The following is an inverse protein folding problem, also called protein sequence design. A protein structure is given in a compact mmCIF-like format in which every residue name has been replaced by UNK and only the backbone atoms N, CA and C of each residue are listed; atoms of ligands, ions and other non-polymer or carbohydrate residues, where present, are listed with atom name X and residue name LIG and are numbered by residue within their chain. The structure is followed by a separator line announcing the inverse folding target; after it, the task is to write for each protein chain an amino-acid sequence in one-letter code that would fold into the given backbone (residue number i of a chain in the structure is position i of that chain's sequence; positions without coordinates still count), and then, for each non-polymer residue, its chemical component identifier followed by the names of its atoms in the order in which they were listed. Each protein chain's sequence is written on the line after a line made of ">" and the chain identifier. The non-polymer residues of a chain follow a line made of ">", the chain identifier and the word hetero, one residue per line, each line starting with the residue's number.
data_IF_572064206642
#
_entry.id   IF_572064206642
#
_cell.length_a   1.000
_cell.length_b   1.000
_cell.length_c   1.000
_cell.angle_alpha   90.00
_cell.angle_beta   90.00
_cell.angle_gamma   90.00
#
_symmetry.space_group_name_H-M   'P 1'
#
loop_
_entity.id
_entity.type
_entity.pdbx_description
1 polymer ?
#
# COMPACT_ATOMS: atom_id res chain seq x y z
N UNK A 1 21.06 -48.30 -64.56
CA UNK A 1 21.04 -46.89 -64.31
C UNK A 1 19.78 -47.01 -63.19
N UNK A 2 20.30 -46.74 -61.71
CA UNK A 2 19.27 -46.34 -60.38
C UNK A 2 19.98 -45.14 -60.04
N UNK A 3 19.08 -44.36 -60.38
CA UNK A 3 18.75 -42.97 -59.50
C UNK A 3 18.52 -43.37 -57.93
N UNK A 4 19.09 -42.39 -57.43
CA UNK A 4 19.13 -42.64 -55.99
C UNK A 4 18.26 -41.39 -55.70
N UNK A 5 16.90 -40.87 -55.28
CA UNK A 5 16.28 -39.77 -54.72
C UNK A 5 16.55 -39.70 -53.29
N UNK A 6 17.54 -38.70 -52.80
CA UNK A 6 17.85 -38.14 -51.63
C UNK A 6 16.51 -37.20 -51.12
N UNK A 7 15.66 -37.59 -50.38
CA UNK A 7 14.79 -36.24 -49.75
C UNK A 7 15.49 -34.90 -48.73
N UNK A 8 15.74 -34.18 -49.03
CA UNK A 8 15.88 -32.95 -48.55
C UNK A 8 14.86 -32.67 -47.59
N UNK A 9 15.60 -32.45 -46.00
CA UNK A 9 14.77 -32.64 -44.69
C UNK A 9 15.23 -30.94 -44.64
N UNK A 10 14.02 -30.28 -44.68
CA UNK A 10 13.53 -28.78 -44.54
C UNK A 10 13.50 -28.50 -42.82
N UNK A 11 14.29 -29.08 -42.41
CA UNK A 11 14.11 -28.18 -40.57
C UNK A 11 13.67 -27.28 -40.34
N UNK A 12 12.43 -27.00 -40.07
CA UNK A 12 11.30 -25.77 -39.83
C UNK A 12 12.26 -25.44 -38.29
N UNK A 13 13.15 -24.33 -38.33
CA UNK A 13 13.57 -23.63 -36.64
C UNK A 13 11.72 -22.93 -36.25
N UNK A 14 11.26 -23.66 -35.31
CA UNK A 14 10.87 -22.85 -34.44
C UNK A 14 11.39 -21.85 -33.73
N UNK A 15 11.93 -20.48 -34.18
CA UNK A 15 12.05 -19.87 -33.00
C UNK A 15 10.83 -19.41 -31.88
N UNK A 16 11.33 -20.01 -31.21
CA UNK A 16 10.10 -19.26 -29.81
C UNK A 16 10.59 -18.05 -29.51
N UNK A 17 9.70 -17.12 -29.96
CA UNK A 17 9.67 -15.73 -29.15
C UNK A 17 9.78 -15.75 -27.71
N UNK A 18 10.54 -15.52 -27.02
CA UNK A 18 10.62 -15.35 -25.72
C UNK A 18 9.35 -14.29 -25.31
N UNK A 19 8.33 -14.55 -25.10
CA UNK A 19 7.33 -13.35 -24.32
C UNK A 19 7.75 -13.36 -23.49
N UNK A 20 8.36 -11.84 -23.02
CA UNK A 20 8.61 -11.46 -21.71
C UNK A 20 7.85 -11.48 -20.61
N UNK A 21 7.87 -12.67 -20.07
CA UNK A 21 6.71 -12.75 -18.45
C UNK A 21 6.57 -11.21 -18.28
N UNK A 22 5.36 -10.52 -18.52
CA UNK A 22 5.16 -9.20 -17.73
C UNK A 22 5.81 -8.58 -16.89
N UNK A 23 6.35 -8.06 -16.62
CA UNK A 23 6.76 -7.55 -14.65
C UNK A 23 5.62 -7.62 -13.68
N UNK A 24 5.84 -8.58 -12.72
CA UNK A 24 4.60 -9.17 -11.79
C UNK A 24 4.16 -7.18 -11.21
N UNK A 25 3.01 -6.99 -11.68
CA UNK A 25 2.59 -5.84 -10.81
C UNK A 25 2.73 -5.56 -9.50
N UNK A 26 2.81 -4.07 -8.78
CA UNK A 26 2.61 -3.83 -7.99
C UNK A 26 1.83 -3.02 -7.32
N UNK A 27 1.03 -3.18 -6.14
CA UNK A 27 -0.29 -2.50 -5.61
C UNK A 27 1.26 -1.60 -4.29
N UNK A 28 0.65 -0.33 -4.72
CA UNK A 28 2.36 0.17 -3.51
C UNK A 28 0.96 0.89 -2.46
N UNK A 29 0.58 -0.30 -1.08
CA UNK A 29 -0.26 -0.01 -0.02
C UNK A 29 0.14 1.30 1.01
N UNK A 30 1.05 1.99 0.43
CA UNK A 30 1.93 3.04 1.64
C UNK A 30 2.82 4.29 0.45
N UNK A 31 2.19 5.12 0.13
CA UNK A 31 2.89 6.26 -0.65
C UNK A 31 2.53 7.42 -0.21
N UNK A 32 3.14 8.49 -0.07
CA UNK A 32 3.32 9.76 0.30
C UNK A 32 3.42 10.58 -0.72
N UNK A 33 2.95 11.97 -1.00
CA UNK A 33 3.48 13.15 -1.66
C UNK A 33 2.45 14.33 -0.82
N UNK A 34 3.78 14.66 0.22
CA UNK A 34 3.65 15.97 0.62
C UNK A 34 3.95 17.03 0.08
N UNK A 35 4.12 18.14 1.01
CA UNK A 35 3.87 19.45 0.38
C UNK A 35 5.45 20.01 -0.09
N UNK A 36 6.23 19.21 1.06
CA UNK A 36 7.54 19.40 0.72
C UNK A 36 8.45 18.98 -0.62
N UNK A 37 7.27 18.17 -1.08
CA UNK A 37 8.01 17.38 -2.38
C UNK A 37 7.58 18.04 -3.87
N UNK A 38 6.38 19.23 -3.42
CA UNK A 38 5.93 19.63 -4.90
C UNK A 38 6.69 20.68 -5.61
N UNK A 39 7.16 20.99 -5.01
CA UNK A 39 8.61 22.06 -6.01
C UNK A 39 9.38 21.49 -7.23
N UNK A 40 9.85 20.60 -6.19
CA UNK A 40 11.29 19.55 -6.67
C UNK A 40 10.58 18.29 -7.83
N UNK A 41 9.39 17.60 -7.47
CA UNK A 41 8.39 16.41 -8.00
C UNK A 41 7.15 17.27 -8.62
N UNK A 42 7.10 17.79 -9.60
CA UNK A 42 5.75 17.91 -10.13
C UNK A 42 4.23 16.79 -10.15
N UNK A 43 3.23 16.21 -9.64
CA UNK A 43 2.51 15.64 -10.01
C UNK A 43 2.75 14.96 -11.19
N UNK A 44 2.82 15.23 -12.31
CA UNK A 44 3.11 14.60 -14.38
C UNK A 44 4.43 13.54 -13.37
N UNK A 45 5.37 13.91 -12.89
CA UNK A 45 6.89 13.34 -12.49
C UNK A 45 6.60 12.00 -11.98
N UNK A 46 5.82 12.31 -10.45
CA UNK A 46 5.65 11.18 -9.33
C UNK A 46 5.11 10.24 -10.18
N UNK A 47 3.89 10.77 -10.98
CA UNK A 47 3.02 9.71 -12.07
C UNK A 47 3.84 8.74 -12.55
N UNK A 48 4.80 9.60 -13.07
CA UNK A 48 5.79 9.09 -14.23
C UNK A 48 6.72 7.87 -13.77
N UNK A 49 7.04 7.89 -12.43
CA UNK A 49 7.93 7.26 -11.41
C UNK A 49 7.06 6.33 -10.92
N UNK A 50 6.11 6.22 -11.04
CA UNK A 50 5.27 5.06 -10.49
C UNK A 50 4.81 4.42 -11.27
N UNK A 51 4.16 4.67 -12.42
CA UNK A 51 3.82 4.34 -13.99
C UNK A 51 5.71 3.25 -14.43
N UNK A 52 6.71 3.80 -14.26
CA UNK A 52 8.42 2.99 -13.95
C UNK A 52 8.39 1.99 -13.09
N UNK A 53 8.14 1.99 -12.16
CA UNK A 53 7.93 1.34 -11.15
C UNK A 53 7.19 0.16 -11.42
N UNK A 54 6.22 0.14 -12.46
CA UNK A 54 5.15 -0.74 -12.74
C UNK A 54 4.06 -0.96 -11.93
N UNK A 55 3.33 0.29 -11.19
CA UNK A 55 2.49 -0.03 -10.00
C UNK A 55 0.83 0.10 -11.06
N UNK A 56 0.33 -0.78 -10.25
CA UNK A 56 -1.01 -1.28 -11.08
C UNK A 56 -1.94 -0.07 -10.60
N UNK A 57 -1.74 0.20 -9.03
CA UNK A 57 -2.51 1.13 -7.78
C UNK A 57 -1.58 1.81 -6.82
N UNK A 58 -1.67 2.66 -6.65
CA UNK A 58 -1.16 3.20 -4.90
C UNK A 58 -2.38 3.82 -4.13
N UNK A 59 -2.32 3.30 -2.81
CA UNK A 59 -2.70 4.04 -1.97
C UNK A 59 -1.37 4.92 -1.33
N UNK A 60 -2.43 6.65 -1.49
CA UNK A 60 -1.39 7.66 -1.36
C UNK A 60 -2.44 8.63 -0.48
N UNK A 61 -1.29 8.69 0.49
CA UNK A 61 -1.79 9.99 1.39
C UNK A 61 -0.92 11.00 2.01
N UNK A 62 -0.75 12.86 1.86
CA UNK A 62 -0.41 13.62 1.77
C UNK A 62 -0.54 14.38 3.14
N UNK A 63 0.57 14.88 3.49
CA UNK A 63 0.67 16.44 4.82
C UNK A 63 1.05 17.56 4.16
N UNK A 64 -0.63 18.12 3.46
CA UNK A 64 -1.60 18.31 3.75
C UNK A 64 -2.24 17.65 1.89
N UNK A 65 -3.48 17.51 2.57
CA UNK A 65 -4.41 16.44 1.68
C UNK A 65 -4.10 16.98 0.04
N UNK A 66 -3.99 18.12 -0.09
CA UNK A 66 -3.70 18.90 -1.71
C UNK A 66 -2.86 17.95 -2.64
N UNK A 67 -1.61 17.48 -1.74
CA UNK A 67 -0.62 16.69 -2.32
C UNK A 67 -1.55 15.33 -3.05
N UNK A 68 -2.37 14.32 -1.90
CA UNK A 68 -3.28 13.29 -2.83
C UNK A 68 -4.02 13.90 -3.71
N UNK A 69 -4.91 15.47 -3.57
CA UNK A 69 -5.72 15.57 -4.62
C UNK A 69 -5.35 16.14 -5.83
N UNK A 70 -3.67 16.33 -5.83
CA UNK A 70 -2.93 16.31 -7.30
C UNK A 70 -2.80 15.13 -7.87
N UNK A 71 -2.59 14.30 -7.37
CA UNK A 71 -1.92 13.10 -7.85
C UNK A 71 -2.99 11.98 -8.63
N UNK A 72 -4.64 12.65 -7.47
CA UNK A 72 -5.66 11.89 -8.18
C UNK A 72 -6.12 12.24 -9.54
N UNK A 73 -5.93 13.75 -9.35
CA UNK A 73 -6.31 14.31 -10.62
C UNK A 73 -5.33 13.95 -11.64
N UNK A 74 -4.03 13.47 -11.82
CA UNK A 74 -3.14 13.80 -12.81
C UNK A 74 -3.48 11.88 -13.23
N UNK A 75 -3.26 10.99 -12.47
CA UNK A 75 -3.85 9.51 -12.63
C UNK A 75 -4.98 9.19 -11.90
N UNK A 76 -6.17 9.11 -12.25
CA UNK A 76 -7.17 8.74 -11.00
C UNK A 76 -7.62 7.10 -11.35
N UNK A 77 -7.07 6.64 -12.30
CA UNK A 77 -6.77 4.95 -12.68
C UNK A 77 -5.82 4.38 -11.58
N UNK A 78 -4.64 5.17 -11.30
CA UNK A 78 -3.64 4.45 -10.41
C UNK A 78 -3.61 5.30 -8.81
N UNK A 79 -4.67 6.01 -8.75
CA UNK A 79 -4.01 6.71 -7.32
C UNK A 79 -5.38 6.38 -6.36
N UNK A 80 -5.24 5.88 -5.31
CA UNK A 80 -6.16 5.46 -4.23
C UNK A 80 -6.06 6.42 -3.01
N UNK A 81 -7.18 7.47 -2.87
CA UNK A 81 -6.65 8.71 -1.75
C UNK A 81 -6.90 8.07 -0.66
N UNK A 82 -6.16 8.27 -0.11
CA UNK A 82 -6.60 8.35 1.99
C UNK A 82 -6.24 9.96 2.35
N UNK A 83 -6.75 10.35 2.63
CA UNK A 83 -6.77 11.24 4.16
C UNK A 83 -5.96 10.93 5.44
N UNK A 84 -4.84 12.08 5.73
CA UNK A 84 -3.84 12.03 6.64
C UNK A 84 -4.57 12.74 7.67
N UNK A 85 -5.05 12.59 8.60
CA UNK A 85 -5.59 14.06 9.69
C UNK A 85 -4.16 14.71 9.92
N UNK A 86 -3.30 15.53 9.25
CA UNK A 86 -2.32 16.47 8.95
C UNK A 86 -2.65 17.33 7.81
N UNK A 87 -2.55 18.37 8.31
CA UNK A 87 -2.63 19.67 7.48
C UNK A 87 -0.94 20.06 6.93
N UNK A 88 -0.04 19.76 7.84
CA UNK A 88 1.09 20.00 7.29
C UNK A 88 2.08 18.75 8.06
N UNK A 89 3.34 18.59 7.79
CA UNK A 89 4.34 17.78 8.97
C UNK A 89 4.45 18.15 10.32
N UNK A 90 3.83 18.58 11.05
CA UNK A 90 4.01 19.22 12.31
C UNK A 90 2.93 19.06 12.81
N UNK A 91 2.00 18.42 12.28
CA UNK A 91 0.62 18.05 13.11
C UNK A 91 0.87 15.96 13.22
N UNK A 92 1.87 15.47 13.16
CA UNK A 92 2.51 14.38 13.44
C UNK A 92 2.70 14.03 14.95
N UNK A 93 3.00 14.92 14.65
CA UNK A 93 3.27 14.66 16.69
C UNK A 93 1.88 15.01 17.71
N UNK A 94 1.24 16.15 17.16
CA UNK A 94 0.24 17.04 17.95
C UNK A 94 -1.46 16.61 17.25
N UNK A 95 -1.67 16.39 16.47
CA UNK A 95 -3.05 16.12 15.84
C UNK A 95 -3.44 15.29 16.83
N UNK A 96 -3.39 14.29 17.36
CA UNK A 96 -3.97 13.32 18.52
C UNK A 96 -5.09 14.55 19.60
N UNK A 97 -4.21 15.52 20.18
CA UNK A 97 -4.86 16.96 21.01
C UNK A 97 -5.58 17.76 20.53
N UNK A 98 -5.16 17.80 18.88
CA UNK A 98 -5.95 18.98 18.33
C UNK A 98 -7.28 19.50 17.83
N UNK A 99 -8.13 19.63 18.75
CA UNK A 99 -9.83 19.45 17.84
C UNK A 99 -9.92 20.18 16.66
N UNK A 100 -9.13 21.22 16.50
CA UNK A 100 -9.25 21.49 14.99
C UNK A 100 -8.57 20.74 13.77
N UNK A 101 -8.50 19.72 13.99
CA UNK A 101 -8.39 18.33 12.99
C UNK A 101 -9.36 17.51 12.34
N UNK A 102 -10.34 17.65 13.34
CA UNK A 102 -12.13 17.27 13.24
C UNK A 102 -12.74 17.83 12.03
N UNK A 103 -12.66 19.35 12.25
CA UNK A 103 -13.34 20.10 11.32
C UNK A 103 -12.49 20.00 9.90
N UNK A 104 -11.09 20.22 10.05
CA UNK A 104 -10.25 19.93 8.52
C UNK A 104 -10.85 18.26 8.11
N UNK A 105 -11.11 17.27 8.75
CA UNK A 105 -11.40 16.30 8.33
C UNK A 105 -12.63 15.83 7.50
N UNK A 106 -13.27 16.80 8.33
CA UNK A 106 -15.31 17.00 8.06
C UNK A 106 -14.86 17.76 6.75
N UNK A 107 -14.42 18.35 6.92
CA UNK A 107 -14.80 19.62 5.52
C UNK A 107 -13.88 18.94 4.22
N UNK A 108 -13.07 18.10 4.55
CA UNK A 108 -12.27 17.13 3.26
C UNK A 108 -12.93 16.01 2.78
N UNK A 109 -13.77 15.54 3.70
CA UNK A 109 -14.98 14.34 3.46
C UNK A 109 -15.48 15.06 2.82
N UNK A 110 -16.29 15.99 3.31
CA UNK A 110 -17.37 16.85 2.44
C UNK A 110 -17.17 17.41 1.42
N UNK A 111 -15.65 17.13 0.49
CA UNK A 111 -15.47 17.40 -0.59
C UNK A 111 -14.95 16.85 -1.63
N UNK A 112 -14.45 15.77 -0.93
CA UNK A 112 -13.60 14.59 -1.76
C UNK A 112 -14.31 13.28 -1.59
N UNK A 113 -14.32 12.34 -2.38
CA UNK A 113 -13.83 11.22 -1.75
C UNK A 113 -12.65 10.45 -1.53
N UNK A 114 -12.94 9.50 -0.60
CA UNK A 114 -11.49 8.94 -0.28
C UNK A 114 -11.72 7.51 -0.41
N UNK A 115 -10.58 6.52 -0.03
CA UNK A 115 -10.91 4.99 0.12
C UNK A 115 -10.22 4.79 2.10
N UNK A 116 -9.60 5.29 2.29
CA UNK A 116 -8.69 5.23 3.72
C UNK A 116 -8.93 6.67 4.57
N UNK A 117 -8.70 6.80 5.98
CA UNK A 117 -7.93 7.85 6.37
C UNK A 117 -6.68 7.52 7.36
N UNK A 118 -5.66 8.15 7.08
CA UNK A 118 -4.03 7.93 7.26
C UNK A 118 -3.64 7.68 6.37
N UNK A 119 -2.08 7.67 6.10
CA UNK A 119 -1.69 7.08 7.21
C UNK A 119 -1.43 8.19 8.83
N UNK A 120 -2.03 7.14 9.77
CA UNK A 120 -1.92 8.20 10.67
C UNK A 120 -1.22 7.85 12.01
N UNK A 121 -0.55 8.77 12.68
CA UNK A 121 0.58 7.91 14.26
C UNK A 121 -0.37 7.77 15.25
N UNK A 122 -0.39 7.02 15.76
CA UNK A 122 -1.16 6.88 17.30
C UNK A 122 -0.62 5.76 18.31
N UNK A 123 -0.57 6.06 19.41
CA UNK A 123 0.40 4.86 20.29
C UNK A 123 -0.67 4.61 21.61
N UNK A 124 -0.74 3.54 21.98
CA UNK A 124 -1.61 3.12 23.02
C UNK A 124 -2.33 3.49 23.35
N UNK A 125 -1.93 4.37 24.81
CA UNK A 125 -3.54 5.30 25.47
C UNK A 125 -4.28 6.23 24.88
N UNK A 126 -3.04 6.97 23.93
CA UNK A 126 -3.44 7.88 23.25
C UNK A 126 -4.55 8.07 21.94
N UNK A 127 -4.82 6.45 21.49
CA UNK A 127 -6.06 6.20 20.58
C UNK A 127 -7.18 6.48 20.91
N UNK A 128 -7.45 6.39 23.03
CA UNK A 128 -8.38 6.63 23.29
C UNK A 128 -8.96 8.01 23.78
N UNK A 129 -7.83 8.83 22.94
CA UNK A 129 -8.21 10.34 23.19
C UNK A 129 -9.23 10.69 22.00
N UNK A 130 -10.43 12.17 22.39
CA UNK A 130 -11.41 12.55 22.21
C UNK A 130 -11.06 12.98 20.03
N UNK A 131 -10.14 12.97 19.79
CA UNK A 131 -9.91 13.27 18.56
C UNK A 131 -9.75 12.30 17.42
N UNK A 132 -8.47 10.98 18.25
CA UNK A 132 -8.61 9.62 17.32
C UNK A 132 -9.96 8.77 17.49
N UNK A 133 -11.19 9.25 18.86
CA UNK A 133 -12.07 8.49 18.54
C UNK A 133 -13.16 8.71 17.55
N UNK A 134 -12.93 10.43 17.42
CA UNK A 134 -13.78 11.04 16.20
C UNK A 134 -13.40 10.71 14.89
N UNK A 135 -12.01 10.71 14.57
CA UNK A 135 -11.86 10.59 13.26
C UNK A 135 -12.17 8.76 12.90
N UNK A 136 -11.67 8.06 13.96
CA UNK A 136 -12.67 6.63 13.89
C UNK A 136 -14.03 6.68 13.46
N UNK A 137 -14.84 7.18 13.83
CA UNK A 137 -16.03 7.49 14.19
C UNK A 137 -16.59 7.82 12.74
N UNK A 138 -15.72 9.14 12.24
CA UNK A 138 -15.88 9.49 10.77
C UNK A 138 -15.35 8.25 9.38
N UNK A 139 -14.25 7.53 9.74
CA UNK A 139 -14.12 6.75 9.36
C UNK A 139 -15.12 5.14 8.61
N UNK A 140 -15.59 5.05 10.23
CA UNK A 140 -16.62 4.21 10.14
C UNK A 140 -18.05 5.09 9.09
N UNK A 141 -18.19 6.22 9.71
CA UNK A 141 -19.31 6.88 8.73
C UNK A 141 -19.31 6.84 7.53
N UNK A 142 -18.50 7.06 6.90
CA UNK A 142 -17.48 7.13 5.36
C UNK A 142 -17.15 5.71 5.07
N UNK A 143 -17.34 4.81 5.27
CA UNK A 143 -17.05 3.25 4.85
C UNK A 143 -15.21 2.76 5.17
N UNK A 144 -14.36 3.74 5.51
CA UNK A 144 -13.00 3.98 5.41
C UNK A 144 -12.20 3.21 5.79
N UNK A 145 -11.15 2.71 5.39
CA UNK A 145 -10.17 1.57 6.07
C UNK A 145 -9.18 2.88 6.74
N UNK A 146 -8.92 2.58 7.97
CA UNK A 146 -7.85 3.24 8.81
C UNK A 146 -6.49 2.40 8.47
N UNK A 147 -5.89 3.75 7.84
CA UNK A 147 -4.04 3.32 7.26
C UNK A 147 -3.51 3.63 8.93
N UNK A 148 -2.98 2.67 10.31
CA UNK A 148 -2.97 3.02 10.96
C UNK A 148 -1.27 2.77 11.74
N UNK A 149 -0.46 4.00 11.86
CA UNK A 149 1.26 3.77 12.57
C UNK A 149 0.68 3.55 13.89
N UNK A 150 0.59 2.37 14.30
CA UNK A 150 0.57 2.28 16.04
C UNK A 150 1.16 0.92 16.51
N UNK A 151 1.38 0.87 17.26
CA UNK A 151 1.94 -0.11 18.59
C UNK A 151 0.70 -1.16 18.04
N UNK A 152 0.76 -2.53 19.16
CA UNK A 152 -0.36 -3.56 19.26
C UNK A 152 -1.53 -3.16 20.10
N UNK A 153 -1.12 -2.08 21.21
CA UNK A 153 -2.19 -1.50 22.45
C UNK A 153 -2.85 -0.66 21.97
N UNK A 154 -2.20 0.49 20.51
CA UNK A 154 -3.36 1.40 19.84
C UNK A 154 -3.70 0.60 18.97
N UNK A 155 -3.30 -0.50 18.18
CA UNK A 155 -4.88 -1.04 17.42
C UNK A 155 -5.49 -2.15 18.16
N UNK A 156 -5.39 -2.63 19.28
CA UNK A 156 -6.65 -3.66 20.06
C UNK A 156 -7.49 -2.35 20.47
N UNK A 157 -7.10 -0.86 20.56
CA UNK A 157 -7.81 -0.06 21.10
C UNK A 157 -8.68 0.63 19.95
N UNK A 158 -8.12 0.76 18.74
CA UNK A 158 -9.30 1.00 17.72
C UNK A 158 -9.74 0.11 17.30
N UNK A 159 -9.82 -1.34 17.47
CA UNK A 159 -11.09 -1.95 17.20
C UNK A 159 -11.62 -2.61 18.00
N UNK A 160 -11.36 -1.88 19.82
CA UNK A 160 -12.70 -1.65 20.76
C UNK A 160 -13.61 -0.47 20.63
N UNK A 161 -13.43 0.56 19.99
CA UNK A 161 -13.93 1.41 19.56
C UNK A 161 -14.82 1.23 18.50
N UNK A 162 -14.48 0.22 17.24
CA UNK A 162 -15.23 -0.43 16.29
C UNK A 162 -14.73 -1.59 15.85
N UNK A 163 -15.19 -2.55 16.38
CA UNK A 163 -14.98 -4.22 16.04
C UNK A 163 -14.95 -4.14 14.41
N UNK A 164 -16.09 -3.79 13.54
CA UNK A 164 -15.85 -4.21 12.73
C UNK A 164 -15.23 -3.47 11.57
N UNK A 165 -14.10 -2.14 12.44
CA UNK A 165 -13.44 -1.33 11.53
C UNK A 165 -12.35 -2.17 10.53
N UNK A 166 -12.19 -1.68 9.01
CA UNK A 166 -11.37 -2.06 8.20
C UNK A 166 -9.96 -1.63 8.90
N UNK A 167 -8.42 -2.56 9.22
CA UNK A 167 -7.39 -1.67 9.38
C UNK A 167 -6.36 -2.26 8.75
N UNK A 168 -5.57 -0.83 8.11
CA UNK A 168 -4.35 -1.45 7.50
C UNK A 168 -3.17 -1.12 8.29
N UNK A 169 -2.59 -2.33 8.96
CA UNK A 169 -1.52 -1.78 9.54
C UNK A 169 -0.22 -1.44 9.28
N UNK A 170 0.15 -0.38 9.35
CA UNK A 170 1.38 0.50 8.50
C UNK A 170 2.48 -0.46 9.10
N UNK A 171 3.68 -0.88 8.07
CA UNK A 171 4.97 -1.47 8.55
C UNK A 171 4.21 -2.64 9.20
N UNK A 172 3.27 -3.16 9.14
CA UNK A 172 3.17 -4.27 10.27
C UNK A 172 3.41 -3.87 11.77
N UNK A 173 3.26 -2.61 12.29
CA UNK A 173 3.39 -2.60 13.70
C UNK A 173 5.23 -2.53 13.66
N UNK A 174 6.01 -2.56 12.93
CA UNK A 174 7.57 -3.21 13.16
C UNK A 174 7.35 -3.96 13.91
N UNK A 175 6.45 -4.86 14.84
CA UNK A 175 6.40 -6.22 15.27
C UNK A 175 7.49 -7.67 14.32
N UNK A 176 7.37 -8.39 15.38
CA UNK A 176 8.38 -9.73 14.78
C UNK A 176 7.20 -10.52 14.06
N UNK A 177 7.50 -11.53 13.23
CA UNK A 177 6.72 -12.58 12.93
C UNK A 177 5.57 -13.20 13.46
N UNK A 178 6.21 -13.42 14.85
CA UNK A 178 4.81 -14.30 15.74
C UNK A 178 3.86 -13.10 16.29
N UNK A 179 4.20 -11.76 16.50
CA UNK A 179 3.56 -10.80 17.03
C UNK A 179 2.07 -10.22 15.93
N UNK A 180 3.01 -10.35 14.77
CA UNK A 180 1.75 -9.99 13.99
C UNK A 180 0.88 -11.16 13.02
N UNK A 181 1.43 -12.43 13.90
CA UNK A 181 0.57 -13.85 13.35
C UNK A 181 -1.09 -13.78 14.67
N UNK A 182 -0.28 -13.58 15.71
CA UNK A 182 -1.39 -13.12 16.94
C UNK A 182 -2.03 -12.05 16.39
N UNK A 183 -1.76 -11.16 16.18
CA UNK A 183 -2.76 -9.95 15.68
C UNK A 183 -3.60 -10.39 14.54
N UNK A 184 -3.62 -10.91 13.32
CA UNK A 184 -3.95 -11.72 12.52
C UNK A 184 -4.95 -12.28 12.98
N UNK A 185 -4.70 -13.40 13.81
CA UNK A 185 -5.43 -14.09 14.59
C UNK A 185 -6.93 -13.76 14.83
N UNK A 186 -6.40 -12.78 15.83
CA UNK A 186 -7.31 -11.86 16.89
C UNK A 186 -8.18 -11.31 16.15
N UNK A 187 -7.32 -10.88 14.71
CA UNK A 187 -8.58 -9.46 14.00
C UNK A 187 -8.99 -9.77 12.42
N UNK A 188 -10.14 -10.44 12.34
CA UNK A 188 -10.62 -10.68 11.10
C UNK A 188 -10.05 -9.36 9.93
N UNK A 189 -10.27 -8.54 10.18
CA UNK A 189 -10.49 -7.42 9.55
C UNK A 189 -9.53 -6.71 9.55
N UNK A 190 -8.14 -6.79 9.82
CA UNK A 190 -6.62 -6.27 9.61
C UNK A 190 -6.00 -7.07 8.74
N UNK A 191 -5.15 -6.09 7.63
CA UNK A 191 -4.47 -6.00 6.75
C UNK A 191 -2.99 -5.58 7.28
N UNK A 192 -1.83 -5.72 6.63
CA UNK A 192 -0.45 -5.11 7.20
C UNK A 192 0.21 -4.75 5.70
N UNK A 193 0.79 -3.49 6.07
CA UNK A 193 2.14 -2.95 4.79
C UNK A 193 3.20 -3.59 5.13
N UNK A 194 4.14 -3.97 4.28
CA UNK A 194 5.54 -3.98 4.40
C UNK A 194 6.27 -2.87 4.21
N UNK A 195 5.76 -1.71 4.01
CA UNK A 195 6.45 -0.30 3.96
C UNK A 195 7.74 -0.19 5.26
N UNK A 196 8.87 0.13 4.70
CA UNK A 196 9.76 0.22 5.73
C UNK A 196 10.39 -0.65 6.01
N UNK A 197 10.23 -1.73 6.02
CA UNK A 197 10.88 -3.05 6.32
C UNK A 197 11.90 -3.68 5.56
N UNK A 198 12.49 -4.30 5.50
CA UNK A 198 13.75 -5.29 5.04
C UNK A 198 13.81 -6.62 5.08
N UNK A 199 13.51 -6.90 6.47
CA UNK A 199 13.48 -8.34 7.25
C UNK A 199 13.44 -9.17 6.27
N UNK A 200 11.93 -9.01 5.91
CA UNK A 200 10.53 -9.74 5.46
C UNK A 200 11.53 -10.60 3.72
N UNK A 201 12.29 -10.14 3.56
CA UNK A 201 12.89 -9.76 1.65
C UNK A 201 14.16 -9.41 1.59
N UNK A 202 15.26 -9.56 3.09
CA UNK A 202 16.84 -9.43 3.07
C UNK A 202 17.48 -10.30 1.88
N UNK A 203 18.19 -9.74 1.06
CA UNK A 203 18.98 -10.78 0.06
C UNK A 203 18.00 -11.30 -1.04
N UNK A 204 16.88 -11.16 -1.39
CA UNK A 204 15.51 -11.66 -1.95
C UNK A 204 14.99 -12.99 -1.64
N UNK A 205 15.32 -13.05 -0.32
CA UNK A 205 14.72 -14.34 0.78
C UNK A 205 14.03 -14.08 1.62
N UNK A 206 12.72 -15.10 1.49
CA UNK A 206 11.46 -14.75 2.48
C UNK A 206 12.17 -15.77 3.85
N UNK A 207 12.48 -14.99 4.99
CA UNK A 207 12.59 -16.04 6.03
C UNK A 207 11.66 -16.91 6.29
N UNK A 208 12.04 -17.72 7.11
CA UNK A 208 10.79 -18.96 7.54
C UNK A 208 9.86 -18.88 8.38
N UNK A 209 10.12 -17.72 9.08
CA UNK A 209 9.11 -16.88 9.55
C UNK A 209 7.66 -16.05 9.24
N UNK A 210 8.62 -15.40 8.27
CA UNK A 210 7.72 -14.73 7.53
C UNK A 210 7.28 -15.12 6.49
N UNK A 211 7.81 -16.71 6.28
CA UNK A 211 7.33 -17.20 5.03
C UNK A 211 5.79 -18.20 5.94
N UNK A 212 5.98 -18.34 6.92
CA UNK A 212 4.92 -19.22 7.63
C UNK A 212 3.63 -18.35 7.99
N UNK A 213 4.15 -16.92 8.07
CA UNK A 213 3.02 -15.88 8.70
C UNK A 213 2.20 -15.97 7.09
N UNK A 214 2.87 -15.64 6.00
CA UNK A 214 2.57 -15.13 4.38
C UNK A 214 1.59 -16.08 3.98
N UNK A 215 2.07 -17.66 4.36
CA UNK A 215 1.25 -18.70 3.64
C UNK A 215 0.11 -19.14 4.84
N UNK A 216 0.33 -18.74 6.19
CA UNK A 216 -1.07 -18.82 7.11
C UNK A 216 -2.11 -17.49 6.58
N UNK A 217 -2.16 -16.51 6.53
CA UNK A 217 -2.13 -15.42 5.97
C UNK A 217 -2.55 -14.31 4.41
N UNK A 218 -2.45 -15.31 3.46
CA UNK A 218 -2.23 -15.21 1.97
C UNK A 218 -2.80 -14.21 1.43
N UNK A 219 -4.12 -13.51 2.02
CA UNK A 219 -4.96 -12.45 1.62
C UNK A 219 -4.79 -10.72 2.56
N UNK A 220 -3.57 -11.16 3.46
CA UNK A 220 -3.57 -9.76 4.54
C UNK A 220 -2.49 -8.98 4.38
N UNK A 221 -1.25 -9.48 3.32
CA UNK A 221 0.22 -8.31 3.36
C UNK A 221 0.17 -8.00 2.20
N UNK A 222 0.60 -6.61 2.33
CA UNK A 222 0.85 -5.96 1.03
C UNK A 222 2.14 -5.50 0.97
N UNK A 223 2.70 -5.21 -0.47
CA UNK A 223 3.93 -4.11 -0.49
C UNK A 223 3.40 -2.31 -0.02
N UNK A 224 4.63 -2.02 0.04
CA UNK A 224 4.37 -0.45 0.61
C UNK A 224 5.81 0.10 0.62
N UNK A 225 6.18 1.38 -0.16
CA UNK A 225 7.47 2.11 -0.33
C UNK A 225 7.41 2.83 0.69
N UNK A 226 6.61 3.43 1.52
CA UNK A 226 6.77 4.67 2.36
C UNK A 226 7.81 5.73 1.77
N UNK A 227 7.35 6.53 1.03
CA UNK A 227 7.64 7.96 0.25
C UNK A 227 7.92 9.30 1.44
N UNK A 228 7.88 9.22 2.31
CA UNK A 228 7.65 9.71 3.47
C UNK A 228 8.91 11.09 3.36
N UNK A 229 9.49 11.04 2.75
CA UNK A 229 10.42 12.40 2.67
C UNK A 229 10.58 12.81 0.92
N UNK A 230 10.88 13.90 0.61
CA UNK A 230 11.03 14.52 -0.83
C UNK A 230 11.86 12.96 -1.93
N UNK A 231 13.41 12.60 -0.85
CA UNK A 231 14.00 11.98 -1.22
C UNK A 231 14.35 10.49 -1.94
N UNK A 232 12.87 10.02 -1.10
CA UNK A 232 12.50 8.74 -0.97
C UNK A 232 11.35 8.26 -2.42
N UNK A 233 10.98 9.36 -3.04
CA UNK A 233 10.87 9.20 -4.33
C UNK A 233 12.32 8.71 -5.56
N UNK A 234 13.06 8.87 -5.10
CA UNK A 234 14.04 8.11 -5.81
C UNK A 234 14.22 6.65 -6.05
N UNK A 235 13.83 6.01 -4.74
CA UNK A 235 13.91 4.41 -4.70
C UNK A 235 12.93 3.81 -5.10
N UNK A 236 11.29 4.60 -5.51
CA UNK A 236 10.06 3.71 -6.16
C UNK A 236 10.63 2.89 -6.65
N UNK A 237 11.05 2.70 -7.68
CA UNK A 237 11.69 2.28 -8.95
C UNK A 237 12.72 1.12 -8.46
N UNK A 238 13.29 1.13 -7.34
CA UNK A 238 14.30 0.27 -7.24
C UNK A 238 13.95 -0.76 -6.07
N UNK A 239 12.95 0.19 -4.95
CA UNK A 239 12.14 -0.94 -4.16
C UNK A 239 11.07 -1.62 -5.01
N UNK A 240 10.21 -1.05 -6.26
CA UNK A 240 9.45 -2.37 -7.01
C UNK A 240 10.73 -3.35 -7.21
N UNK A 241 11.94 -3.36 -7.47
CA UNK A 241 12.76 -4.46 -8.39
C UNK A 241 12.91 -5.54 -7.03
N UNK A 242 13.55 -4.71 -6.13
CA UNK A 242 13.74 -5.18 -4.74
C UNK A 242 12.28 -5.93 -4.27
N UNK A 243 11.30 -5.76 -4.47
CA UNK A 243 9.83 -6.54 -4.08
C UNK A 243 9.56 -7.41 -4.84
N UNK A 244 9.81 -7.23 -6.01
CA UNK A 244 9.77 -8.33 -7.11
C UNK A 244 10.46 -9.50 -6.61
N UNK A 245 11.68 -9.13 -6.19
CA UNK A 245 13.12 -10.22 -6.65
C UNK A 245 12.88 -10.83 -4.99
N UNK A 246 12.29 -10.64 -3.81
CA UNK A 246 11.81 -11.38 -2.42
C UNK A 246 10.70 -12.33 -2.71
N UNK A 247 9.22 -11.55 -3.60
CA UNK A 247 8.54 -12.20 -4.34
C UNK A 247 8.61 -13.44 -4.99
N UNK A 248 9.78 -13.16 -5.40
CA UNK A 248 9.60 -14.39 -6.53
C UNK A 248 10.73 -15.43 -6.08
N UNK A 249 11.06 -16.06 -4.61
CA UNK A 249 11.17 -16.72 -4.17
C UNK A 249 9.74 -17.55 -3.10
N UNK A 250 8.71 -16.88 -3.14
CA UNK A 250 7.25 -17.22 -2.70
C UNK A 250 6.60 -18.48 -4.10
N UNK A 251 5.94 -18.75 -3.69
CA UNK A 251 4.80 -19.68 -4.32
C UNK A 251 4.61 -18.82 -5.54
N UNK A 252 3.87 -19.03 -6.61
CA UNK A 252 3.39 -17.55 -7.48
C UNK A 252 2.33 -16.88 -7.06
N UNK A 253 1.19 -18.12 -6.64
CA UNK A 253 -0.09 -17.07 -6.55
C UNK A 253 -0.09 -16.39 -5.40
N UNK A 254 0.57 -16.85 -3.81
CA UNK A 254 1.37 -16.26 -2.74
C UNK A 254 2.05 -14.71 -3.36
N UNK A 255 2.79 -14.79 -4.33
CA UNK A 255 3.27 -13.54 -4.42
C UNK A 255 2.78 -12.49 -5.34
N UNK A 256 1.42 -13.21 -5.91
CA UNK A 256 0.75 -12.43 -6.80
C UNK A 256 -0.56 -12.11 -5.73
N UNK A 257 -0.96 -12.88 -4.66
CA UNK A 257 -1.39 -11.63 -3.85
C UNK A 257 -0.74 -10.60 -2.88
N UNK A 258 0.22 -11.09 -2.57
CA UNK A 258 1.33 -10.21 -1.68
C UNK A 258 1.43 -8.84 -2.49
N UNK A 259 1.61 -8.99 -3.61
CA UNK A 259 2.40 -7.77 -4.70
C UNK A 259 1.30 -6.67 -5.32
N UNK A 260 -0.11 -7.40 -5.18
CA UNK A 260 -0.94 -6.23 -5.84
C UNK A 260 -2.94 -7.26 -5.63
N UNK A 261 -3.20 -8.31 -5.33
CA UNK A 261 -4.12 -8.92 -5.56
C UNK A 261 -4.78 -8.66 -4.19
N UNK A 262 -3.93 -8.59 -2.82
CA UNK A 262 -4.98 -8.16 -1.76
C UNK A 262 -4.98 -6.78 -1.31
N UNK A 263 -4.36 -5.89 -2.20
CA UNK A 263 -4.31 -4.71 -2.34
C UNK A 263 -5.95 -4.19 -3.53
N UNK A 264 -6.25 -4.35 -4.24
CA UNK A 264 -7.29 -4.34 -5.19
C UNK A 264 -8.14 -5.00 -4.35
N UNK A 265 -8.70 -6.05 -3.87
CA UNK A 265 -9.58 -6.88 -2.88
C UNK A 265 -10.08 -5.72 -1.74
N UNK A 266 -9.37 -5.24 -1.17
CA UNK A 266 -9.28 -4.53 0.13
C UNK A 266 -9.76 -3.19 -0.57
N UNK A 267 -9.90 -2.75 -1.97
CA UNK A 267 -10.03 -1.29 -2.19
C UNK A 267 -11.24 -1.32 -3.70
N UNK A 268 -11.53 -2.64 -3.92
CA UNK A 268 -12.47 -3.20 -4.75
C UNK A 268 -13.47 -1.76 -4.77
N UNK A 269 -14.34 -1.38 -4.01
CA UNK A 269 -15.23 -0.71 -4.25
C UNK A 269 -15.15 0.76 -4.59
N UNK A 270 -13.83 0.90 -5.11
CA UNK A 270 -13.34 2.41 -5.11
C UNK A 270 -13.43 2.21 -6.79
N UNK A 271 -14.19 3.55 -6.95
CA UNK A 271 -14.31 3.83 -8.84
C UNK A 271 -13.95 5.26 -8.84
N UNK A 272 -12.92 5.31 -9.50
CA UNK A 272 -12.25 6.93 -10.01
C UNK A 272 -14.28 7.89 -10.09
N UNK A 273 -13.96 9.30 -10.10
CA UNK A 273 -15.30 9.47 -10.54
C UNK A 273 -15.67 9.91 -12.17
N UNK A 274 -13.99 9.86 -12.70
CA UNK A 274 -14.14 10.02 -13.99
C UNK A 274 -14.98 9.27 -14.90
N UNK A 275 -15.14 7.54 -14.14
CA UNK A 275 -15.98 6.51 -14.68
C UNK A 275 -17.11 6.81 -14.77
N UNK A 276 -18.09 7.98 -14.38
CA UNK A 276 -19.51 7.59 -14.15
C UNK A 276 -19.70 8.70 -15.71
#
# INVERSE_FOLDING_TARGET
>A
MHALFIPALIGLLCVAGRVSAAELPIFDAHLHYSHDAWDNLPPKDAVAIMRKAGLKRALVSSSGDDGTQRLVAEAPDLVLPSLRPYRHRGDISTWVRDDTVIAFLEDRLGRSRYVAVGEFHVYGADADLPVPRRMVALAKQHQLVLHAHTDADGLERLFRQDADARILWAHSGFDRPEQVREMLRKYRNLWCDLAFRNEHGAAGKVPAEWRAVFTEFPDRFMVGTDTFTPERWHYVVEHAAWSRAWLSDLPPALAERIAWRNGDALFAEWTPASAR
#
